data_IF_788165359933
#
_entry.id   IF_788165359933
#
_cell.length_a   1.000
_cell.length_b   1.000
_cell.length_c   1.000
_cell.angle_alpha   90.00
_cell.angle_beta   90.00
_cell.angle_gamma   90.00
#
_symmetry.space_group_name_H-M   'P 1'
#
loop_
_entity.id
_entity.type
_entity.pdbx_description
1 polymer ?
#
# COMPACT_ATOMS: atom_id res chain seq x y z
N UNK A 1 17.06 -0.36 6.32
CA UNK A 1 16.30 -1.77 6.50
C UNK A 1 16.54 -2.28 5.40
N UNK A 2 16.56 -3.71 5.33
CA UNK A 2 16.27 -3.96 4.18
C UNK A 2 15.44 -5.18 4.35
N UNK A 3 14.80 -5.75 3.13
CA UNK A 3 13.76 -6.57 3.12
C UNK A 3 13.75 -7.95 2.04
N UNK A 4 13.61 -8.93 2.22
CA UNK A 4 13.32 -10.03 1.05
C UNK A 4 12.63 -10.83 1.27
N UNK A 5 11.61 -11.44 0.11
CA UNK A 5 10.34 -12.07 -0.27
C UNK A 5 10.90 -13.50 -1.20
N UNK A 6 10.34 -14.30 -1.46
CA UNK A 6 10.22 -15.39 -2.07
C UNK A 6 8.62 -15.76 -2.18
N UNK A 7 8.33 -16.05 -2.94
CA UNK A 7 6.90 -16.91 -3.29
C UNK A 7 6.87 -17.90 -4.27
N UNK A 8 6.54 -18.79 -4.46
CA UNK A 8 6.11 -20.01 -5.40
C UNK A 8 4.70 -20.71 -5.34
N UNK A 9 3.89 -21.04 -5.88
CA UNK A 9 2.83 -21.38 -6.65
C UNK A 9 2.91 -22.39 -7.65
N UNK A 10 1.44 -23.44 -8.48
CA UNK A 10 1.43 -23.53 -9.21
C UNK A 10 -0.17 -23.15 -9.96
N UNK A 11 0.41 -22.12 -10.81
CA UNK A 11 -1.03 -21.65 -11.75
C UNK A 11 -2.04 -23.55 -12.23
N UNK A 12 -2.89 -23.32 -11.90
CA UNK A 12 -3.81 -24.40 -13.41
C UNK A 12 -3.14 -26.01 -12.93
N UNK A 13 -2.34 -25.79 -11.76
CA UNK A 13 -1.93 -27.36 -11.23
C UNK A 13 0.06 -27.47 -11.80
N UNK A 14 0.06 -27.31 -13.26
CA UNK A 14 1.00 -27.15 -13.97
C UNK A 14 1.92 -26.53 -14.62
N UNK A 15 1.59 -24.94 -14.20
CA UNK A 15 2.66 -23.86 -14.58
C UNK A 15 3.37 -23.47 -13.37
N UNK A 16 4.63 -23.62 -12.89
CA UNK A 16 5.42 -22.98 -12.00
C UNK A 16 5.12 -21.48 -12.27
N UNK A 17 4.55 -20.41 -10.87
CA UNK A 17 5.29 -19.45 -10.39
C UNK A 17 6.22 -19.41 -9.34
N UNK A 18 6.83 -18.32 -9.66
CA UNK A 18 7.97 -17.89 -8.92
C UNK A 18 7.92 -16.30 -8.89
N UNK A 19 7.97 -15.84 -7.59
CA UNK A 19 8.28 -14.47 -7.73
C UNK A 19 9.52 -14.39 -7.30
N UNK A 20 10.44 -13.33 -6.91
CA UNK A 20 11.46 -12.97 -5.73
C UNK A 20 11.47 -11.61 -5.88
N UNK A 21 11.59 -10.36 -4.27
CA UNK A 21 11.47 -9.05 -4.16
C UNK A 21 12.40 -8.97 -3.42
N UNK A 22 13.09 -7.78 -3.18
CA UNK A 22 13.75 -6.87 -2.20
C UNK A 22 13.67 -5.80 -2.47
N UNK A 23 13.87 -5.03 -1.54
CA UNK A 23 13.45 -3.54 -0.93
C UNK A 23 14.60 -3.57 0.10
N UNK A 24 15.07 -2.13 -0.50
CA UNK A 24 15.60 -1.45 0.55
C UNK A 24 15.87 -0.03 1.03
N UNK A 25 15.44 0.03 2.15
CA UNK A 25 15.77 1.54 2.58
C UNK A 25 16.75 2.69 2.55
N UNK A 26 16.96 3.67 1.84
CA UNK A 26 17.76 4.84 1.48
C UNK A 26 17.54 6.16 2.19
N UNK A 27 18.54 6.42 2.19
CA UNK A 27 17.98 7.81 2.56
C UNK A 27 16.89 9.15 1.56
N UNK A 28 17.65 8.46 0.30
CA UNK A 28 16.44 9.02 -0.45
C UNK A 28 15.02 8.42 -0.82
N UNK A 29 14.76 7.50 0.04
CA UNK A 29 13.35 6.84 -0.25
C UNK A 29 13.75 5.07 -0.20
N UNK A 30 12.61 4.56 -0.42
CA UNK A 30 12.69 3.19 -0.76
C UNK A 30 12.79 2.60 -1.76
N UNK A 31 13.73 1.96 -2.24
CA UNK A 31 14.34 1.18 -3.51
C UNK A 31 14.05 -0.19 -3.30
N UNK A 32 13.29 -0.79 -4.74
CA UNK A 32 12.49 -1.80 -4.58
C UNK A 32 13.26 -2.72 -5.86
N UNK A 33 13.59 -3.94 -5.76
CA UNK A 33 14.07 -4.84 -7.35
C UNK A 33 12.80 -5.75 -6.84
N UNK A 34 12.16 -6.64 -7.99
CA UNK A 34 11.47 -7.54 -8.19
C UNK A 34 11.49 -8.61 -9.40
N UNK A 35 11.10 -9.68 -9.42
CA UNK A 35 11.30 -10.63 -10.55
C UNK A 35 9.89 -11.67 -10.16
N UNK A 36 9.09 -11.69 -11.40
CA UNK A 36 8.09 -12.77 -11.72
C UNK A 36 8.53 -13.37 -12.67
N UNK A 37 8.29 -14.67 -12.51
CA UNK A 37 8.38 -15.71 -13.41
C UNK A 37 7.25 -16.93 -13.87
N UNK A 38 6.64 -17.24 -15.15
CA UNK A 38 5.95 -18.56 -14.77
C UNK A 38 6.02 -18.87 -16.53
N UNK A 39 5.88 -20.36 -16.24
CA UNK A 39 6.54 -20.82 -17.27
C UNK A 39 6.03 -22.37 -17.73
N UNK A 40 5.97 -23.18 -18.65
CA UNK A 40 5.29 -24.18 -19.44
C UNK A 40 6.14 -25.35 -19.80
N UNK A 41 6.63 -26.10 -19.10
CA UNK A 41 7.55 -27.20 -20.20
C UNK A 41 6.73 -28.05 -20.88
N UNK A 42 7.64 -28.80 -21.85
CA UNK A 42 7.11 -29.90 -22.83
C UNK A 42 6.00 -30.08 -23.49
N UNK A 43 5.60 -28.23 -23.84
CA UNK A 43 4.88 -28.29 -25.06
C UNK A 43 5.09 -28.95 -26.44
N UNK A 44 4.52 -30.32 -27.03
CA UNK A 44 4.62 -30.69 -28.05
C UNK A 44 4.04 -30.14 -29.03
N UNK A 45 4.42 -30.40 -30.25
CA UNK A 45 3.93 -29.45 -31.54
C UNK A 45 2.97 -30.64 -32.05
N UNK A 46 2.07 -30.43 -32.79
CA UNK A 46 1.42 -31.14 -33.70
C UNK A 46 1.27 -30.99 -34.96
N UNK A 47 1.01 -31.52 -35.71
CA UNK A 47 0.73 -31.17 -37.48
C UNK A 47 -0.24 -32.01 -37.72
N UNK A 48 -1.14 -31.12 -38.51
CA UNK A 48 -2.26 -32.39 -39.13
C UNK A 48 -2.26 -33.19 -40.34
N UNK A 49 -1.89 -34.56 -39.81
CA UNK A 49 -1.88 -35.13 -41.38
C UNK A 49 -3.36 -35.68 -41.98
N UNK A 50 -3.69 -34.71 -42.85
CA UNK A 50 -5.55 -35.02 -43.05
C UNK A 50 -6.19 -34.37 -41.83
N UNK A 51 -6.67 -35.26 -41.33
CA UNK A 51 -8.01 -34.44 -40.16
C UNK A 51 -6.91 -35.32 -38.84
N UNK A 52 -5.83 -36.01 -38.38
CA UNK A 52 -5.33 -36.44 -37.66
C UNK A 52 -4.44 -35.41 -37.16
N UNK A 53 -4.18 -34.54 -35.83
CA UNK A 53 -3.09 -33.86 -35.41
C UNK A 53 -2.02 -35.82 -35.07
N UNK A 54 -1.34 -35.07 -35.40
CA UNK A 54 0.57 -36.01 -35.63
C UNK A 54 1.21 -35.49 -34.92
N UNK A 55 2.23 -35.72 -33.34
CA UNK A 55 2.70 -34.84 -32.88
C UNK A 55 4.49 -35.23 -34.04
N UNK A 56 5.24 -33.56 -34.01
CA UNK A 56 6.17 -34.12 -34.62
C UNK A 56 7.59 -34.47 -34.47
N UNK A 57 7.48 -34.73 -33.23
CA UNK A 57 8.38 -34.36 -32.17
C UNK A 57 9.17 -33.79 -31.66
N UNK A 58 8.59 -32.36 -31.90
CA UNK A 58 9.20 -30.88 -31.76
C UNK A 58 8.79 -30.94 -30.34
N UNK A 59 9.52 -30.24 -28.96
CA UNK A 59 8.71 -29.79 -28.20
C UNK A 59 9.26 -27.88 -28.03
N UNK A 60 8.59 -27.47 -27.40
CA UNK A 60 9.28 -26.07 -26.60
C UNK A 60 8.23 -25.67 -25.06
N UNK A 61 8.76 -24.67 -24.49
CA UNK A 61 8.50 -23.94 -23.65
C UNK A 61 8.18 -23.15 -23.68
N UNK A 62 7.11 -22.67 -23.09
CA UNK A 62 6.62 -21.07 -22.67
C UNK A 62 7.05 -20.39 -21.23
N UNK A 63 7.16 -19.09 -21.86
CA UNK A 63 8.04 -18.26 -20.22
C UNK A 63 7.62 -16.95 -20.28
N UNK A 64 7.55 -17.02 -19.41
CA UNK A 64 6.71 -15.37 -19.28
C UNK A 64 7.18 -14.64 -17.83
N UNK A 65 8.13 -13.75 -17.96
CA UNK A 65 9.16 -13.06 -17.03
C UNK A 65 8.81 -11.63 -17.02
N UNK A 66 8.78 -11.30 -15.75
CA UNK A 66 8.44 -9.29 -15.56
C UNK A 66 9.48 -9.26 -14.53
N UNK A 67 10.60 -8.36 -14.73
CA UNK A 67 11.58 -7.96 -13.70
C UNK A 67 10.65 -6.13 -13.15
N UNK A 68 10.98 -5.67 -12.20
CA UNK A 68 10.47 -4.90 -11.71
C UNK A 68 11.37 -4.02 -10.82
N UNK A 69 11.82 -2.50 -11.00
CA UNK A 69 12.20 -1.71 -10.35
C UNK A 69 11.28 -0.27 -9.69
N UNK A 70 11.36 -0.83 -8.36
CA UNK A 70 10.63 0.31 -7.43
C UNK A 70 11.37 0.88 -6.91
N UNK A 71 10.68 2.37 -6.73
CA UNK A 71 10.74 3.87 -6.03
C UNK A 71 9.52 4.24 -5.35
N UNK A 72 9.41 4.53 -3.68
CA UNK A 72 8.73 5.00 -3.17
C UNK A 72 9.48 6.40 -2.11
N UNK A 73 8.87 7.19 -2.27
CA UNK A 73 9.11 8.48 -1.02
C UNK A 73 7.68 8.56 -0.52
N UNK A 74 7.91 9.45 0.57
CA UNK A 74 7.23 10.31 1.12
C UNK A 74 7.10 11.55 0.34
N UNK A 75 5.67 11.92 -0.26
CA UNK A 75 5.06 13.14 -1.11
C UNK A 75 5.88 14.52 -0.92
N UNK A 76 6.18 14.90 0.46
CA UNK A 76 6.97 15.94 0.94
C UNK A 76 8.69 16.11 0.53
N UNK A 77 8.80 14.58 0.31
CA UNK A 77 10.62 14.32 0.10
C UNK A 77 10.49 14.70 -1.53
N UNK A 78 9.92 15.43 -2.00
CA UNK A 78 9.42 14.98 -3.73
C UNK A 78 9.59 15.76 -4.26
N UNK A 79 11.03 16.93 -4.71
CA UNK A 79 10.51 18.38 -5.12
C UNK A 79 9.09 18.90 -6.46
N UNK A 80 8.63 18.09 -6.91
CA UNK A 80 7.49 18.43 -7.75
C UNK A 80 6.04 18.14 -7.03
N UNK A 81 6.14 16.71 -5.99
CA UNK A 81 4.85 16.56 -5.77
C UNK A 81 4.72 17.30 -4.05
N UNK A 82 5.55 17.92 -3.45
CA UNK A 82 5.79 18.32 -2.20
C UNK A 82 4.91 20.04 -2.51
N UNK A 83 4.51 20.42 -3.52
CA UNK A 83 3.59 21.61 -4.06
C UNK A 83 2.15 21.17 -3.96
N UNK A 84 1.92 20.25 -4.24
CA UNK A 84 0.40 19.13 -4.11
C UNK A 84 0.10 19.23 -2.02
N UNK A 85 0.10 21.09 -1.82
CA UNK A 85 -0.85 20.32 -0.46
C UNK A 85 -1.44 19.77 0.66
N UNK A 86 -2.64 18.85 -0.48
CA UNK A 86 -3.78 17.73 -0.18
C UNK A 86 -2.68 16.88 0.00
N UNK A 87 -1.11 16.02 -0.13
CA UNK A 87 -0.66 15.02 -0.34
C UNK A 87 0.60 15.26 1.04
N UNK A 88 1.17 16.42 0.93
CA UNK A 88 2.08 16.90 1.62
C UNK A 88 1.79 16.82 3.84
N UNK A 89 0.33 17.82 3.67
CA UNK A 89 0.02 17.85 4.77
C UNK A 89 -0.91 16.22 5.35
N UNK A 90 -0.82 15.35 4.84
CA UNK A 90 -1.38 13.87 5.10
C UNK A 90 -0.48 13.17 4.83
N UNK A 91 0.96 13.49 4.85
CA UNK A 91 2.14 12.44 4.82
C UNK A 91 1.88 11.23 3.88
N UNK A 92 1.18 11.64 2.75
CA UNK A 92 1.38 11.43 2.20
C UNK A 92 2.42 10.21 1.32
N UNK A 93 2.60 8.72 0.83
CA UNK A 93 3.44 8.00 0.02
C UNK A 93 3.41 8.00 -0.94
N UNK A 94 4.00 8.82 -2.10
CA UNK A 94 4.08 8.30 -3.65
C UNK A 94 5.33 7.19 -4.02
N UNK A 95 5.17 6.44 -5.04
CA UNK A 95 5.73 5.78 -5.84
C UNK A 95 5.66 5.20 -6.88
N UNK A 96 6.80 4.62 -7.57
CA UNK A 96 6.99 4.10 -9.41
C UNK A 96 7.04 2.80 -8.99
N UNK A 97 6.51 1.85 -10.16
CA UNK A 97 7.16 0.88 -10.26
C UNK A 97 7.74 1.30 -11.93
N UNK A 98 8.64 0.47 -12.45
CA UNK A 98 9.60 0.35 -14.03
C UNK A 98 9.44 -1.22 -13.86
N UNK A 99 8.51 -1.42 -15.45
CA UNK A 99 8.50 -3.21 -15.29
C UNK A 99 9.10 -3.19 -16.68
N UNK A 100 10.27 -4.54 -16.89
CA UNK A 100 10.55 -5.09 -18.04
C UNK A 100 10.01 -6.17 -18.14
N UNK A 101 8.84 -6.24 -18.84
CA UNK A 101 8.10 -8.19 -19.63
C UNK A 101 8.86 -8.49 -20.47
N UNK A 102 9.14 -9.94 -20.52
CA UNK A 102 9.29 -10.52 -21.50
C UNK A 102 8.76 -11.95 -21.51
N UNK A 103 7.90 -12.23 -22.69
CA UNK A 103 7.07 -13.61 -22.76
C UNK A 103 7.91 -14.42 -23.95
N UNK A 104 7.53 -15.66 -24.25
CA UNK A 104 7.85 -16.14 -25.39
C UNK A 104 7.74 -17.65 -25.27
N UNK A 105 8.00 -18.10 -26.48
CA UNK A 105 8.42 -19.82 -26.92
C UNK A 105 9.91 -19.69 -27.26
N UNK A 106 10.37 -20.86 -26.52
CA UNK A 106 11.63 -21.45 -26.72
C UNK A 106 11.64 -22.72 -27.37
N UNK A 107 12.21 -23.43 -27.99
CA UNK A 107 12.69 -25.17 -29.21
C UNK A 107 12.40 -25.29 -30.72
N UNK A 108 11.64 -25.49 -30.58
CA UNK A 108 11.65 -26.15 -31.87
C UNK A 108 11.63 -24.76 -33.08
N UNK A 109 11.80 -24.49 -34.48
CA UNK A 109 11.49 -23.72 -35.14
C UNK A 109 10.60 -22.98 -35.50
N UNK A 110 9.71 -23.82 -35.45
CA UNK A 110 8.32 -23.67 -35.48
C UNK A 110 7.70 -22.47 -34.41
N UNK A 111 8.28 -22.29 -32.92
CA UNK A 111 7.90 -21.83 -31.99
C UNK A 111 8.35 -20.00 -32.11
N UNK A 112 9.40 -20.17 -33.22
CA UNK A 112 10.58 -18.57 -32.93
C UNK A 112 10.26 -17.60 -33.24
N UNK A 113 8.20 -17.55 -34.06
CA UNK A 113 8.06 -16.21 -34.04
C UNK A 113 7.24 -15.75 -32.80
N UNK A 114 7.08 -16.59 -31.62
CA UNK A 114 6.49 -15.73 -30.48
C UNK A 114 6.75 -15.56 -29.48
N UNK A 115 7.88 -14.77 -29.66
CA UNK A 115 8.53 -13.97 -28.60
C UNK A 115 7.91 -11.98 -28.25
N UNK A 116 7.74 -12.04 -27.66
CA UNK A 116 7.59 -10.61 -27.36
C UNK A 116 8.38 -10.11 -25.70
N UNK A 117 9.12 -8.60 -26.10
CA UNK A 117 9.05 -8.14 -25.60
C UNK A 117 8.92 -6.68 -24.65
N UNK A 118 8.90 -5.62 -23.59
CA UNK A 118 9.07 -4.63 -23.57
C UNK A 118 8.58 -4.18 -22.21
N UNK A 119 8.19 -2.57 -21.68
CA UNK A 119 8.41 -2.10 -20.31
C UNK A 119 6.99 -1.33 -20.07
N UNK A 120 6.63 -1.35 -19.26
CA UNK A 120 5.41 -0.37 -18.59
C UNK A 120 5.94 0.63 -17.04
N UNK A 121 4.88 1.30 -16.91
CA UNK A 121 4.85 1.93 -15.43
C UNK A 121 4.00 1.89 -14.45
N UNK A 122 3.76 1.65 -13.72
CA UNK A 122 3.07 1.96 -12.15
C UNK A 122 3.14 2.81 -11.72
N UNK A 123 2.48 3.95 -11.09
CA UNK A 123 2.18 5.28 -10.28
C UNK A 123 1.13 4.57 -9.24
N UNK A 124 1.53 4.87 -7.68
CA UNK A 124 0.57 4.74 -6.66
C UNK A 124 1.33 5.51 -5.15
N UNK A 125 -0.30 5.83 -4.65
CA UNK A 125 -0.12 6.44 -3.88
C UNK A 125 -0.42 6.18 -2.36
N UNK A 126 -0.48 5.99 -1.03
CA UNK A 126 -0.82 6.17 -0.03
C UNK A 126 -0.75 7.22 0.84
N UNK A 127 -2.26 7.44 1.65
CA UNK A 127 -3.18 8.99 2.00
C UNK A 127 -3.13 8.14 3.33
N UNK A 128 -2.43 8.39 4.63
CA UNK A 128 -3.25 8.39 6.08
C UNK A 128 -4.13 9.33 6.09
N UNK A 129 -5.18 8.72 6.36
CA UNK A 129 -6.46 9.48 6.37
C UNK A 129 -6.78 9.70 8.25
N UNK A 130 -6.47 9.09 9.01
CA UNK A 130 -6.40 9.17 10.71
C UNK A 130 -5.32 7.79 10.94
N UNK A 131 -4.96 7.76 12.02
CA UNK A 131 -4.02 6.55 12.57
C UNK A 131 -4.25 4.80 12.16
N UNK A 132 -5.88 5.35 12.87
CA UNK A 132 -6.43 3.59 11.81
C UNK A 132 -6.54 3.15 10.07
N UNK A 133 -6.53 4.45 9.54
CA UNK A 133 -7.13 4.58 8.26
C UNK A 133 -6.64 4.54 7.43
N UNK A 134 -6.34 4.17 6.10
CA UNK A 134 -5.38 4.83 5.01
C UNK A 134 -6.37 5.15 3.61
N UNK A 135 -6.31 5.64 2.73
CA UNK A 135 -6.46 5.25 1.15
C UNK A 135 -5.61 5.07 0.41
N UNK A 136 -6.04 4.75 -1.01
CA UNK A 136 -4.89 4.28 -1.88
C UNK A 136 -5.65 4.84 -3.28
N UNK A 137 -4.72 5.05 -4.22
CA UNK A 137 -4.78 5.22 -5.52
C UNK A 137 -3.55 4.44 -6.04
N UNK A 138 -3.58 3.56 -6.94
CA UNK A 138 -2.44 2.95 -7.83
C UNK A 138 -3.10 3.10 -9.27
N UNK A 139 -2.48 3.30 -10.59
CA UNK A 139 -2.57 2.92 -11.33
C UNK A 139 -1.68 2.40 -12.31
N UNK A 140 -2.34 1.22 -12.87
CA UNK A 140 -1.12 0.13 -13.92
C UNK A 140 -1.03 0.03 -15.03
N UNK A 141 0.30 -0.41 -15.22
CA UNK A 141 -0.15 -0.31 -16.94
C UNK A 141 -0.12 0.92 -17.75
N UNK A 142 0.71 1.83 -17.48
CA UNK A 142 0.06 3.67 -17.83
C UNK A 142 0.56 3.84 -19.31
N UNK A 143 1.50 3.17 -20.01
CA UNK A 143 1.86 3.46 -21.30
C UNK A 143 1.14 2.62 -22.02
N UNK A 144 0.69 3.22 -23.11
CA UNK A 144 -0.68 2.70 -23.76
C UNK A 144 0.35 2.21 -25.04
N UNK A 145 -0.53 1.40 -25.76
CA UNK A 145 0.30 0.81 -27.13
C UNK A 145 0.41 -0.78 -26.73
N UNK A 146 1.39 -0.72 -28.08
CA UNK A 146 1.94 -2.45 -27.88
C UNK A 146 3.61 -2.59 -26.78
N UNK A 147 3.17 -2.53 -25.74
CA UNK A 147 4.30 -2.55 -24.67
C UNK A 147 4.61 -3.73 -24.43
N UNK A 148 4.13 -4.84 -25.10
CA UNK A 148 4.64 -6.28 -25.12
C UNK A 148 4.64 -6.75 -27.07
N UNK A 149 5.36 -6.28 -27.45
CA UNK A 149 5.51 -6.69 -28.99
C UNK A 149 4.16 -6.28 -29.83
N UNK A 150 3.22 -6.90 -30.16
CA UNK A 150 2.11 -6.73 -30.71
C UNK A 150 0.63 -6.43 -29.71
N UNK A 151 0.83 -6.90 -28.37
CA UNK A 151 0.11 -6.99 -27.00
C UNK A 151 0.25 -5.46 -26.52
N UNK A 152 -0.95 -5.32 -25.69
CA UNK A 152 -1.22 -4.33 -25.00
C UNK A 152 -1.32 -4.85 -23.23
N UNK A 153 -0.48 -4.55 -22.26
CA UNK A 153 -0.53 -4.87 -20.68
C UNK A 153 -2.11 -3.81 -20.36
N UNK A 154 -3.34 -4.20 -20.43
CA UNK A 154 -4.23 -3.84 -19.74
C UNK A 154 -4.54 -2.65 -18.49
N UNK A 155 -4.47 -1.60 -19.03
CA UNK A 155 -4.43 -0.21 -17.79
C UNK A 155 -5.65 -0.75 -16.64
N UNK A 156 -5.08 -0.25 -15.76
CA UNK A 156 -6.30 -0.89 -14.32
C UNK A 156 -5.85 0.50 -13.21
N UNK A 157 -7.09 1.27 -12.80
CA UNK A 157 -7.08 2.39 -12.01
C UNK A 157 -7.65 1.74 -10.72
N UNK A 158 -6.89 1.46 -9.43
CA UNK A 158 -7.38 1.11 -8.25
C UNK A 158 -7.03 1.86 -6.89
N UNK A 159 -8.65 2.22 -6.53
CA UNK A 159 -9.05 2.77 -5.00
C UNK A 159 -9.04 2.15 -4.34
N UNK A 160 -8.22 1.79 -3.79
CA UNK A 160 -7.96 0.96 -2.09
C UNK A 160 -8.20 1.94 -0.95
N UNK A 161 -8.86 1.26 0.09
CA UNK A 161 -9.17 1.61 1.79
C UNK A 161 -8.70 0.35 2.35
N UNK A 162 -8.30 0.81 3.76
CA UNK A 162 -7.57 0.18 4.97
C UNK A 162 -8.06 0.51 6.00
N UNK A 163 -8.84 -0.30 6.70
CA UNK A 163 -9.09 -0.08 8.15
C UNK A 163 -8.76 -0.71 8.89
N UNK A 164 -7.81 -0.17 10.59
CA UNK A 164 -7.23 -0.89 11.10
C UNK A 164 -7.99 -0.75 12.07
N UNK A 165 -8.10 -2.20 13.22
CA UNK A 165 -8.73 -2.06 14.61
C UNK A 165 -7.76 -2.88 15.40
N UNK A 166 -7.28 -1.87 16.06
CA UNK A 166 -5.70 -2.14 17.08
C UNK A 166 -6.18 -2.84 18.18
N UNK A 167 -7.07 -2.66 19.02
CA UNK A 167 -8.09 -3.35 20.30
C UNK A 167 -8.35 -4.71 19.55
N UNK A 168 -8.11 -5.25 18.74
CA UNK A 168 -8.74 -6.30 17.89
C UNK A 168 -7.24 -7.37 17.23
N UNK A 169 -6.43 -6.55 17.29
CA UNK A 169 -5.64 -6.87 16.03
C UNK A 169 -5.91 -7.41 14.50
N UNK A 170 -6.63 -6.75 14.13
CA UNK A 170 -7.61 -6.71 13.04
C UNK A 170 -7.57 -5.71 12.15
N UNK A 171 -7.63 -6.40 10.75
CA UNK A 171 -7.20 -5.31 9.48
C UNK A 171 -8.20 -5.31 8.29
N UNK A 172 -9.34 -4.66 8.22
CA UNK A 172 -9.57 -4.68 7.36
C UNK A 172 -9.41 -3.98 5.57
N UNK A 173 -9.67 -4.28 4.53
CA UNK A 173 -9.44 -4.17 3.32
C UNK A 173 -10.06 -3.88 2.37
N UNK A 174 -10.68 -3.22 1.27
CA UNK A 174 -11.63 -2.44 0.54
C UNK A 174 -10.85 -2.14 -0.84
N UNK A 175 -10.81 -2.78 -2.15
CA UNK A 175 -10.34 -2.39 -3.10
C UNK A 175 -11.64 -2.26 -4.30
N UNK A 176 -11.50 -1.32 -5.11
CA UNK A 176 -12.28 -1.21 -6.46
C UNK A 176 -11.14 -0.72 -7.05
N UNK A 177 -11.49 -1.72 -8.43
CA UNK A 177 -10.37 -1.67 -9.65
C UNK A 177 -11.36 -1.52 -10.82
N UNK A 178 -10.73 -0.28 -11.82
CA UNK A 178 -11.64 -0.13 -12.88
C UNK A 178 -10.32 -0.41 -14.03
N UNK A 179 -10.48 -1.28 -15.02
CA UNK A 179 -10.22 -1.78 -15.33
C UNK A 179 -10.70 -2.38 -17.43
N UNK A 180 -10.16 -2.52 -18.45
CA UNK A 180 -10.77 -3.41 -19.53
C UNK A 180 -11.64 -4.14 -19.20
N UNK A 181 -11.91 -5.20 -18.89
CA UNK A 181 -13.01 -6.46 -17.88
C UNK A 181 -14.00 -5.62 -17.17
N UNK A 182 -14.33 -4.35 -16.70
CA UNK A 182 -15.24 -3.65 -16.00
C UNK A 182 -14.52 -2.73 -14.38
N UNK A 183 -15.67 -3.15 -13.88
CA UNK A 183 -15.22 -2.76 -12.34
C UNK A 183 -15.63 -3.64 -11.83
N UNK A 184 -14.45 -4.26 -10.52
CA UNK A 184 -14.15 -5.07 -10.31
C UNK A 184 -14.29 -4.38 -8.59
N UNK A 185 -14.79 -5.48 -7.12
CA UNK A 185 -14.32 -5.54 -6.33
C UNK A 185 -13.78 -6.48 -5.49
N UNK A 186 -12.57 -5.66 -3.95
CA UNK A 186 -11.94 -6.94 -3.89
C UNK A 186 -12.33 -6.74 -2.13
N UNK A 187 -12.24 -7.69 -1.38
CA UNK A 187 -12.93 -7.43 0.02
C UNK A 187 -11.72 -8.37 1.24
N UNK A 188 -10.82 -7.76 2.10
CA UNK A 188 -9.72 -8.49 3.17
C UNK A 188 -9.85 -8.42 4.13
N UNK A 189 -9.66 -9.25 4.73
CA UNK A 189 -9.67 -9.33 6.32
C UNK A 189 -7.95 -9.91 6.85
N UNK A 190 -7.64 -9.56 7.61
CA UNK A 190 -6.22 -9.88 8.05
C UNK A 190 -6.37 -9.70 9.40
N UNK A 191 -6.20 -10.90 10.53
CA UNK A 191 -6.65 -11.07 12.40
C UNK A 191 -5.49 -11.47 12.56
N UNK A 192 -4.56 -11.25 13.77
CA UNK A 192 -3.46 -11.76 13.87
C UNK A 192 -4.17 -11.86 15.45
N UNK A 193 -4.09 -12.80 15.72
CA UNK A 193 -4.49 -13.62 17.39
C UNK A 193 -3.18 -13.38 17.86
N UNK A 194 -1.89 -13.67 17.84
CA UNK A 194 -0.84 -13.23 18.20
C UNK A 194 0.28 -12.46 17.39
N UNK A 195 1.48 -12.14 18.41
CA UNK A 195 2.70 -11.15 17.30
C UNK A 195 3.00 -12.13 15.98
N UNK A 196 3.05 -13.61 16.22
CA UNK A 196 3.68 -14.35 15.37
C UNK A 196 2.74 -15.23 14.61
N UNK A 197 1.38 -14.98 14.66
CA UNK A 197 0.24 -15.68 13.64
C UNK A 197 -0.67 -14.57 12.59
N UNK A 198 -0.74 -15.03 11.70
CA UNK A 198 -1.63 -14.00 10.67
C UNK A 198 -2.76 -15.00 10.10
N UNK A 199 -3.76 -14.82 9.81
CA UNK A 199 -5.04 -15.31 9.80
C UNK A 199 -5.56 -14.11 8.72
N UNK A 200 -5.66 -14.34 7.25
CA UNK A 200 -6.56 -14.06 6.43
C UNK A 200 -7.34 -14.44 5.64
N UNK A 201 -8.28 -14.39 4.97
CA UNK A 201 -9.42 -14.41 4.48
C UNK A 201 -9.87 -13.15 3.28
N UNK A 202 -10.19 -13.41 2.07
CA UNK A 202 -10.64 -12.34 1.01
C UNK A 202 -11.57 -13.04 0.34
N UNK A 203 -12.32 -12.21 -0.41
CA UNK A 203 -12.99 -12.10 -1.85
C UNK A 203 -12.76 -11.25 -2.85
N UNK A 204 -12.51 -11.78 -4.32
CA UNK A 204 -11.89 -11.45 -5.26
C UNK A 204 -13.18 -11.15 -6.14
N UNK A 205 -13.86 -10.11 -6.70
CA UNK A 205 -14.73 -10.06 -7.59
C UNK A 205 -14.25 -10.68 -9.13
N UNK A 206 -14.82 -11.09 -9.99
CA UNK A 206 -14.48 -11.15 -11.82
C UNK A 206 -16.11 -11.13 -12.16
N UNK A 207 -16.07 -10.15 -13.38
CA UNK A 207 -17.16 -9.81 -14.19
C UNK A 207 -18.59 -10.90 -13.97
N UNK A 208 -18.31 -11.88 -13.88
CA UNK A 208 -19.37 -12.88 -13.17
C UNK A 208 -19.55 -13.66 -12.01
N UNK A 209 -18.62 -13.68 -11.45
CA UNK A 209 -18.17 -14.65 -10.33
C UNK A 209 -17.07 -13.70 -9.19
N UNK A 210 -17.12 -14.95 -8.07
CA UNK A 210 -15.87 -14.51 -7.05
C UNK A 210 -15.42 -15.75 -6.34
N UNK A 211 -13.91 -14.91 -6.40
CA UNK A 211 -13.08 -16.03 -5.79
C UNK A 211 -12.88 -15.95 -4.26
N UNK A 212 -12.54 -17.08 -3.51
CA UNK A 212 -12.47 -17.29 -2.07
C UNK A 212 -10.92 -16.84 -2.19
N UNK A 213 -10.30 -16.41 -0.76
CA UNK A 213 -8.97 -16.51 -0.52
C UNK A 213 -8.86 -16.84 1.02
N UNK A 214 -8.04 -17.55 1.70
CA UNK A 214 -7.54 -17.97 2.45
C UNK A 214 -6.49 -18.37 2.91
N UNK A 215 -5.62 -17.02 3.83
CA UNK A 215 -4.23 -17.67 4.14
C UNK A 215 -4.18 -17.71 5.47
N UNK A 216 -3.01 -18.49 6.09
CA UNK A 216 -2.19 -18.61 6.92
C UNK A 216 -0.69 -17.95 7.45
N UNK A 217 -0.44 -17.01 7.61
CA UNK A 217 0.98 -16.36 8.25
C UNK A 217 1.84 -16.93 9.26
N UNK A 218 2.84 -16.82 9.60
CA UNK A 218 4.09 -16.77 10.34
C UNK A 218 4.84 -15.90 10.34
N UNK A 219 5.47 -15.42 11.94
CA UNK A 219 6.53 -14.57 11.56
C UNK A 219 6.86 -14.80 12.95
N UNK A 220 8.50 -15.20 12.59
CA UNK A 220 9.37 -15.09 13.49
C UNK A 220 10.84 -14.73 13.69
N UNK A 221 11.51 -13.26 14.30
CA UNK A 221 12.94 -13.08 14.59
C UNK A 221 12.70 -12.24 13.04
N UNK A 222 11.84 -11.82 12.22
CA UNK A 222 12.17 -11.20 11.14
C UNK A 222 11.97 -11.75 9.63
N UNK A 223 11.92 -13.60 10.16
CA UNK A 223 11.59 -14.41 8.61
C UNK A 223 9.77 -14.56 8.90
N UNK A 224 9.48 -14.43 8.22
CA UNK A 224 8.28 -14.72 7.95
C UNK A 224 7.83 -15.86 6.80
N UNK A 225 6.72 -16.97 7.08
CA UNK A 225 6.39 -17.88 6.09
C UNK A 225 5.05 -17.87 5.92
N UNK A 226 4.61 -17.80 4.44
CA UNK A 226 3.00 -17.23 4.74
C UNK A 226 2.43 -18.42 3.43
N UNK A 227 1.64 -19.35 3.75
CA UNK A 227 0.69 -19.89 3.06
C UNK A 227 -0.99 -19.76 2.43
N UNK A 228 -1.43 -19.22 1.02
CA UNK A 228 -2.23 -19.44 0.64
C UNK A 228 -2.88 -19.47 -0.22
N UNK A 229 -4.36 -19.92 0.21
CA UNK A 229 -5.53 -20.64 -1.01
C UNK A 229 -5.94 -20.03 -1.63
N UNK A 230 -6.19 -20.34 -2.88
CA UNK A 230 -7.73 -19.23 -3.64
C UNK A 230 -8.18 -20.07 -4.73
N UNK A 231 -9.24 -19.69 -4.59
CA UNK A 231 -10.32 -20.91 -5.64
C UNK A 231 -10.67 -19.83 -7.01
N UNK A 232 -10.57 -20.61 -7.92
CA UNK A 232 -11.22 -19.56 -9.31
C UNK A 232 -12.60 -20.62 -9.11
N UNK A 233 -13.33 -19.07 -9.40
CA UNK A 233 -14.92 -20.09 -9.68
C UNK A 233 -15.15 -20.30 -11.33
N UNK A 234 -14.43 -20.20 -11.60
CA UNK A 234 -14.92 -20.49 -13.45
C UNK A 234 -14.50 -22.07 -13.56
N UNK A 235 -13.33 -22.48 -13.15
CA UNK A 235 -12.51 -23.71 -13.03
C UNK A 235 -12.04 -24.08 -11.59
N UNK A 236 -12.62 -25.01 -10.99
CA UNK A 236 -11.89 -25.57 -9.60
C UNK A 236 -10.81 -26.02 -9.71
N UNK A 237 -10.40 -26.73 -11.07
CA UNK A 237 -9.06 -27.48 -11.26
C UNK A 237 -8.11 -26.03 -11.15
N UNK A 238 -8.13 -24.92 -11.05
CA UNK A 238 -7.59 -23.41 -11.28
C UNK A 238 -6.79 -23.13 -9.92
N UNK A 239 -7.61 -23.58 -8.83
CA UNK A 239 -7.50 -23.95 -7.47
C UNK A 239 -5.84 -23.67 -6.95
N UNK A 240 -5.28 -23.12 -6.36
CA UNK A 240 -3.86 -22.49 -6.53
C UNK A 240 -3.58 -22.07 -5.59
N UNK A 241 -2.49 -22.45 -5.18
CA UNK A 241 -1.60 -22.33 -3.46
C UNK A 241 -0.23 -21.76 -3.63
N UNK A 242 0.16 -21.02 -2.76
CA UNK A 242 1.04 -20.32 -2.81
C UNK A 242 1.38 -20.33 -1.47
N UNK A 243 2.88 -20.69 -1.58
CA UNK A 243 3.91 -20.96 -0.66
C UNK A 243 4.99 -19.16 -0.34
N UNK A 244 5.11 -18.65 0.77
CA UNK A 244 5.73 -17.37 0.84
C UNK A 244 7.30 -17.81 1.75
N UNK A 245 8.35 -17.09 1.54
CA UNK A 245 9.15 -16.99 2.90
C UNK A 245 10.05 -15.35 2.47
N UNK A 246 9.88 -14.63 3.73
CA UNK A 246 10.39 -13.40 3.51
C UNK A 246 11.30 -13.39 4.81
N UNK A 247 12.06 -12.50 4.49
CA UNK A 247 12.86 -12.12 5.49
C UNK A 247 13.18 -10.23 5.98
N UNK A 248 12.26 -9.71 6.72
CA UNK A 248 12.86 -8.30 7.28
C UNK A 248 14.18 -8.36 8.25
N UNK A 249 15.48 -7.32 7.85
CA UNK A 249 16.72 -7.38 8.58
C UNK A 249 15.99 -6.24 9.79
N UNK A 250 17.30 -6.17 10.76
CA UNK A 250 16.78 -5.23 11.72
C UNK A 250 16.87 -4.16 10.60
N UNK A 251 16.20 -2.76 11.77
CA UNK A 251 16.21 -1.29 11.66
C UNK A 251 17.53 -1.35 11.63
N UNK A 252 18.28 -1.21 9.99
CA UNK A 252 19.70 -0.28 9.86
C UNK A 252 19.82 0.69 10.67
N UNK A 253 20.66 0.45 12.09
CA UNK A 253 20.70 1.71 12.45
C UNK A 253 21.05 3.46 11.39
N UNK A 254 19.94 4.38 11.43
CA UNK A 254 20.16 5.07 10.63
C UNK A 254 21.43 5.78 11.61
N UNK A 255 22.48 6.27 11.05
CA UNK A 255 23.12 7.08 12.01
C UNK A 255 22.45 8.19 12.69
N UNK A 256 23.15 8.35 13.99
CA UNK A 256 22.48 8.98 14.89
C UNK A 256 22.18 9.84 14.34
N UNK A 257 20.64 10.27 14.58
CA UNK A 257 19.60 11.05 13.91
C UNK A 257 20.35 12.62 13.92
N UNK A 258 20.65 13.23 12.78
CA UNK A 258 21.56 14.08 13.18
C UNK A 258 21.12 15.36 13.78
N UNK A 259 21.63 15.84 15.00
CA UNK A 259 21.04 15.79 15.73
C UNK A 259 21.20 17.62 15.35
N UNK A 260 19.36 17.75 15.37
CA UNK A 260 18.85 19.08 14.94
C UNK A 260 20.15 20.06 15.14
N UNK A 261 20.44 20.70 13.66
CA UNK A 261 21.88 21.56 13.96
C UNK A 261 21.56 22.61 15.04
N UNK A 262 22.52 22.52 16.04
CA UNK A 262 22.81 23.11 17.17
C UNK A 262 22.31 24.51 16.06
N UNK A 263 21.38 24.92 16.43
CA UNK A 263 20.92 26.76 15.42
C UNK A 263 21.69 27.33 16.98
N UNK A 264 22.85 27.55 16.78
CA UNK A 264 23.91 28.65 17.42
C UNK A 264 23.00 29.69 17.32
N UNK A 265 22.10 29.86 18.85
CA UNK A 265 21.12 30.99 18.68
C UNK A 265 22.00 32.00 18.66
N UNK A 266 22.20 32.51 17.73
CA UNK A 266 22.68 33.92 17.29
C UNK A 266 22.10 34.68 18.92
N UNK A 267 22.59 35.32 19.40
CA UNK A 267 21.99 35.56 20.55
C UNK A 267 20.70 36.45 20.48
N UNK A 268 19.78 35.94 20.22
CA UNK A 268 18.31 36.67 19.76
C UNK A 268 18.51 37.85 19.72
N UNK A 269 18.70 39.01 19.03
CA UNK A 269 18.35 40.41 19.29
C UNK A 269 17.15 40.88 20.14
N UNK A 270 17.54 41.29 21.34
CA UNK A 270 17.05 41.07 22.41
C UNK A 270 15.66 41.58 22.04
N UNK A 271 14.81 40.66 22.15
CA UNK A 271 13.61 40.50 22.17
C UNK A 271 13.02 42.03 22.61
N UNK A 272 12.61 42.40 21.47
CA UNK A 272 11.53 43.76 21.39
C UNK A 272 10.63 43.74 22.90
N UNK A 273 10.84 44.36 23.57
CA UNK A 273 10.25 44.33 24.94
C UNK A 273 8.92 43.52 24.90
N UNK A 274 8.36 42.40 25.55
CA UNK A 274 7.02 41.56 25.22
C UNK A 274 6.03 42.96 24.66
N UNK A 275 5.27 42.87 24.06
CA UNK A 275 3.99 44.30 24.15
C UNK A 275 3.44 44.04 25.26
N UNK A 276 3.08 45.07 26.11
CA UNK A 276 3.00 44.78 27.53
C UNK A 276 1.42 43.99 27.70
N UNK A 277 1.06 43.26 27.84
CA UNK A 277 -0.14 41.75 27.97
C UNK A 277 -1.23 43.48 28.19
N UNK A 278 -1.97 43.00 26.68
CA UNK A 278 -3.15 43.87 26.75
C UNK A 278 -3.78 43.99 28.12
N UNK A 279 -3.87 45.28 28.95
CA UNK A 279 -4.49 45.34 30.21
C UNK A 279 -5.97 44.76 30.25
N UNK A 280 -6.19 43.33 30.52
CA UNK A 280 -7.84 42.88 30.16
C UNK A 280 -8.59 43.80 31.26
N UNK A 281 -9.51 44.01 30.72
CA UNK A 281 -10.54 44.84 31.05
C UNK A 281 -11.37 43.60 32.84
N UNK A 282 -11.69 44.28 33.60
CA UNK A 282 -12.57 43.84 34.47
C UNK A 282 -13.37 42.61 34.28
N UNK A 283 -14.50 42.36 33.17
CA UNK A 283 -15.16 41.79 32.93
C UNK A 283 -14.40 40.33 31.88
N UNK A 284 -13.49 40.78 31.20
CA UNK A 284 -12.40 39.75 30.27
C UNK A 284 -12.12 38.64 31.62
N UNK A 285 -11.06 40.02 33.11
CA UNK A 285 -10.87 39.05 34.01
C UNK A 285 -12.03 38.10 34.36
N UNK A 286 -13.03 38.44 34.63
CA UNK A 286 -13.83 37.32 35.39
C UNK A 286 -14.30 36.16 34.44
N UNK A 287 -14.53 36.89 33.26
CA UNK A 287 -14.95 35.78 32.07
C UNK A 287 -14.15 34.67 31.71
N UNK A 288 -12.55 34.74 32.27
CA UNK A 288 -11.85 33.97 32.32
C UNK A 288 -11.29 33.09 33.22
N UNK A 289 -11.47 33.91 34.82
CA UNK A 289 -11.53 32.76 35.72
C UNK A 289 -12.92 32.19 35.49
N UNK A 290 -13.97 32.70 35.18
CA UNK A 290 -14.88 31.02 34.67
C UNK A 290 -15.06 30.44 33.74
N UNK A 291 -14.40 30.74 33.28
CA UNK A 291 -14.07 29.42 31.84
C UNK A 291 -12.63 28.22 32.40
N UNK A 292 -11.92 28.78 33.26
CA UNK A 292 -11.10 28.13 34.08
C UNK A 292 -11.95 27.04 35.82
N UNK A 293 -12.57 27.69 35.75
CA UNK A 293 -13.65 27.11 36.87
C UNK A 293 -14.43 25.82 36.40
N UNK A 294 -14.94 26.14 35.11
CA UNK A 294 -15.87 24.87 33.83
C UNK A 294 -14.75 24.13 33.48
N UNK A 295 -13.54 24.40 33.62
CA UNK A 295 -12.89 23.36 33.16
C UNK A 295 -12.32 22.49 34.06
N UNK A 296 -11.81 23.25 35.69
CA UNK A 296 -12.16 22.32 36.61
C UNK A 296 -13.63 21.33 36.99
N UNK A 297 -14.00 21.51 36.67
CA UNK A 297 -15.47 20.68 36.89
C UNK A 297 -15.92 19.83 35.41
N UNK A 298 -15.26 20.27 34.48
CA UNK A 298 -15.13 19.21 33.26
C UNK A 298 -14.27 17.80 33.34
N UNK A 299 -12.95 18.41 34.12
CA UNK A 299 -11.79 17.37 34.07
C UNK A 299 -12.83 16.30 35.74
N UNK A 300 -13.51 16.91 36.61
CA UNK A 300 -14.17 15.70 37.72
C UNK A 300 -14.97 15.06 36.54
N UNK A 301 -16.45 15.26 35.87
CA UNK A 301 -17.09 14.94 35.33
C UNK A 301 -17.05 13.73 34.91
N UNK A 302 -18.15 12.83 35.15
CA UNK A 302 -18.26 11.09 34.55
C UNK A 302 -19.08 10.99 34.47
N UNK A 303 -20.26 11.73 33.97
CA UNK A 303 -21.74 11.35 33.07
C UNK A 303 -21.36 12.35 31.50
N UNK A 304 -21.70 11.35 30.65
CA UNK A 304 -21.56 11.81 29.03
C UNK A 304 -22.10 12.98 29.01
N UNK A 305 -23.15 13.13 29.15
CA UNK A 305 -24.57 14.14 29.17
C UNK A 305 -23.97 15.36 29.84
N UNK A 306 -23.28 15.35 30.96
CA UNK A 306 -22.87 16.60 31.98
C UNK A 306 -21.44 16.88 31.13
N UNK A 307 -20.47 16.38 30.64
CA UNK A 307 -19.60 16.50 30.07
C UNK A 307 -19.92 17.54 28.64
N UNK A 308 -20.72 16.65 27.78
CA UNK A 308 -21.66 17.67 26.78
C UNK A 308 -21.48 18.78 27.21
N UNK A 309 -22.22 18.97 27.82
CA UNK A 309 -22.70 20.59 28.30
C UNK A 309 -21.89 21.13 28.58
N UNK A 310 -20.86 20.95 29.66
CA UNK A 310 -19.76 21.42 29.78
C UNK A 310 -19.03 22.09 28.66
N UNK A 311 -18.55 21.32 27.73
CA UNK A 311 -17.55 21.53 26.44
C UNK A 311 -18.67 22.86 25.70
N UNK A 312 -19.86 22.76 25.95
CA UNK A 312 -20.92 23.70 25.07
C UNK A 312 -20.91 24.81 25.63
N UNK A 313 -20.81 24.77 27.33
CA UNK A 313 -20.57 26.15 28.09
C UNK A 313 -19.31 26.99 27.82
N UNK A 314 -18.22 26.22 28.10
CA UNK A 314 -17.09 26.65 27.79
C UNK A 314 -16.63 26.87 26.21
N UNK A 315 -16.78 26.99 25.38
CA UNK A 315 -16.92 27.34 23.97
C UNK A 315 -17.34 28.20 23.86
N UNK A 316 -18.78 28.55 24.81
CA UNK A 316 -19.99 29.72 24.22
C UNK A 316 -18.99 31.32 25.25
N UNK A 317 -18.05 30.81 26.39
CA UNK A 317 -17.78 31.87 27.24
C UNK A 317 -16.30 32.41 26.52
N UNK A 318 -15.63 31.07 26.06
CA UNK A 318 -14.31 31.77 25.06
C UNK A 318 -14.91 32.25 24.03
N UNK A 319 -15.94 32.29 22.91
CA UNK A 319 -16.44 33.38 22.35
C UNK A 319 -16.80 34.76 22.41
N UNK A 320 -17.22 34.75 24.27
CA UNK A 320 -17.25 35.80 24.75
C UNK A 320 -16.12 36.68 25.37
N UNK A 321 -15.72 35.67 25.49
CA UNK A 321 -14.00 36.46 26.27
C UNK A 321 -13.49 36.88 24.84
N UNK A 322 -13.19 36.45 23.68
CA UNK A 322 -12.48 37.11 22.73
C UNK A 322 -13.30 38.12 22.09
N UNK A 323 -14.69 38.34 22.27
CA UNK A 323 -15.47 39.63 22.05
C UNK A 323 -15.22 40.86 22.96
N UNK A 324 -14.85 40.44 24.21
CA UNK A 324 -14.82 41.38 25.30
C UNK A 324 -12.93 42.11 25.12
N UNK A 325 -12.11 41.17 24.85
CA UNK A 325 -10.88 41.22 24.56
C UNK A 325 -10.26 42.06 23.41
N UNK A 326 -11.52 42.16 22.42
CA UNK A 326 -11.82 42.96 21.07
C UNK A 326 -12.01 44.89 20.96
N UNK A 327 -13.21 44.65 22.77
CA UNK A 327 -13.29 46.32 23.09
C UNK A 327 -12.31 46.93 23.33
#
# INVERSE_FOLDING_TARGET
KFSVISMSGNLINEVPYMMLGGAWRAPAGVIGIGYVGASTDGIKEAILVGSTPEVTGNTANFGATTFVLSYANEAKEINYINKINFLTDRNAKVGANFKLVSQGFSGGASFEGGSASGFDVDLGTIIPINETMNSSVTIKNIIPGNNVGKDELPMSIIGGLSVKYPERNLLTAYDAEMNQEGFLLHLGIEWNPTKALFVRAGIDQKADAYNLALGLGTKFKGFTFDYAYHTYAEMSEFTTHYFSIGFAGPEMATGPEPKPPVVERTPAPAAPAAPAEPEMSPMAKKIQAYITTLEGKLAGAKEPARIAKLKQLIAAEKVRLAKEIKK
#
